data_IF_943994891855
#
_entry.id   IF_943994891855
#
_cell.length_a   1.000
_cell.length_b   1.000
_cell.length_c   1.000
_cell.angle_alpha   90.00
_cell.angle_beta   90.00
_cell.angle_gamma   90.00
#
_symmetry.space_group_name_H-M   'P 1'
#
loop_
_entity.id
_entity.type
_entity.pdbx_description
1 polymer ?
#
# COMPACT_ATOMS: atom_id res chain seq x y z
N UNK A 1 121.32 29.26 -19.64
CA UNK A 1 119.52 28.20 -19.10
C UNK A 1 118.70 28.53 -18.25
N UNK A 2 118.07 29.26 -18.47
CA UNK A 2 116.97 29.82 -16.58
C UNK A 2 115.38 29.41 -17.84
N UNK A 3 114.50 28.91 -17.07
CA UNK A 3 113.84 28.26 -17.48
C UNK A 3 112.31 29.25 -17.01
N UNK A 4 111.45 29.76 -18.36
CA UNK A 4 110.47 30.49 -17.78
C UNK A 4 109.58 29.66 -16.82
N UNK A 5 109.29 29.95 -15.54
CA UNK A 5 108.14 29.52 -14.73
C UNK A 5 106.83 30.39 -14.95
N UNK A 6 105.71 29.13 -15.68
CA UNK A 6 104.33 29.56 -15.97
C UNK A 6 103.86 30.09 -14.57
N UNK A 7 103.17 31.48 -14.03
CA UNK A 7 102.17 31.54 -12.89
C UNK A 7 100.89 31.57 -13.51
N UNK A 8 100.05 30.51 -12.95
CA UNK A 8 98.49 30.30 -13.25
C UNK A 8 98.25 31.41 -12.47
N UNK A 9 97.19 32.46 -13.05
CA UNK A 9 95.81 33.05 -12.16
C UNK A 9 95.15 32.08 -11.90
N UNK A 10 94.53 32.12 -10.03
CA UNK A 10 93.31 31.68 -10.09
C UNK A 10 92.33 32.41 -10.60
N UNK A 11 91.79 31.59 -11.01
CA UNK A 11 90.12 32.27 -11.30
C UNK A 11 89.04 31.81 -10.74
N UNK A 12 88.27 32.45 -10.00
CA UNK A 12 87.35 31.80 -9.23
C UNK A 12 85.94 32.23 -10.30
N UNK A 13 85.67 31.19 -10.57
CA UNK A 13 84.35 31.64 -11.30
C UNK A 13 82.84 31.53 -10.52
N UNK A 14 82.83 32.96 -10.52
CA UNK A 14 81.40 33.86 -9.84
C UNK A 14 80.17 33.65 -10.81
N UNK A 15 80.39 32.87 -11.74
CA UNK A 15 78.44 33.08 -12.35
C UNK A 15 77.57 32.44 -11.63
N UNK A 16 76.55 32.76 -11.47
CA UNK A 16 75.22 32.40 -10.79
C UNK A 16 74.97 30.68 -11.41
N UNK A 17 74.69 29.85 -10.69
CA UNK A 17 74.50 28.40 -10.60
C UNK A 17 73.48 28.18 -11.82
N UNK A 18 73.42 27.17 -12.72
CA UNK A 18 72.61 27.17 -13.51
C UNK A 18 71.24 26.46 -13.29
N UNK A 19 70.07 27.41 -13.58
CA UNK A 19 68.72 27.29 -12.34
C UNK A 19 68.21 26.18 -13.32
N UNK A 20 67.56 24.98 -12.80
CA UNK A 20 66.94 23.95 -13.48
C UNK A 20 65.64 23.90 -13.25
N UNK A 21 64.88 23.76 -14.06
CA UNK A 21 63.30 23.86 -14.29
C UNK A 21 62.50 22.85 -12.82
N UNK A 22 63.09 21.73 -13.04
CA UNK A 22 62.94 20.52 -12.15
C UNK A 22 63.51 21.01 -10.16
N UNK A 23 63.92 21.81 -10.40
CA UNK A 23 64.07 22.33 -8.78
C UNK A 23 62.89 23.13 -8.44
N UNK A 24 62.59 24.08 -9.62
CA UNK A 24 61.61 25.52 -9.09
C UNK A 24 60.19 24.54 -9.71
N UNK A 25 59.86 23.38 -10.32
CA UNK A 25 58.42 22.77 -10.81
C UNK A 25 58.80 21.46 -10.44
N UNK A 26 57.63 21.07 -9.24
CA UNK A 26 57.90 19.67 -8.86
C UNK A 26 56.69 18.80 -9.64
N UNK A 27 57.54 18.58 -11.22
CA UNK A 27 56.93 17.93 -12.23
C UNK A 27 55.75 16.81 -11.90
N UNK A 28 56.75 15.68 -11.19
CA UNK A 28 56.02 14.42 -10.74
C UNK A 28 54.94 14.54 -10.13
N UNK A 29 54.95 16.01 -9.27
CA UNK A 29 53.92 15.73 -8.61
C UNK A 29 52.69 16.35 -9.34
N UNK A 30 52.69 17.20 -10.29
CA UNK A 30 51.65 17.69 -10.87
C UNK A 30 51.07 16.57 -12.00
N UNK A 31 52.18 15.76 -12.23
CA UNK A 31 51.81 14.42 -13.09
C UNK A 31 50.89 13.35 -12.34
N UNK A 32 51.36 13.64 -11.25
CA UNK A 32 50.08 12.24 -9.94
C UNK A 32 49.18 12.90 -9.74
N UNK A 33 48.98 14.42 -9.86
CA UNK A 33 47.52 15.07 -9.88
C UNK A 33 47.09 14.70 -10.73
N UNK A 34 47.23 15.18 -11.55
CA UNK A 34 47.05 15.18 -13.56
C UNK A 34 46.12 13.39 -13.11
N UNK A 35 46.68 12.27 -13.25
CA UNK A 35 46.89 10.87 -13.10
C UNK A 35 45.73 10.69 -11.92
N UNK A 36 45.60 11.60 -11.03
CA UNK A 36 44.71 10.72 -9.90
C UNK A 36 43.37 11.74 -10.52
N UNK A 37 43.12 13.29 -11.61
CA UNK A 37 41.91 13.38 -11.68
C UNK A 37 41.31 12.94 -12.74
N UNK A 38 42.77 12.40 -13.43
CA UNK A 38 41.67 11.88 -15.08
C UNK A 38 41.24 10.21 -14.37
N UNK A 39 41.84 9.37 -13.41
CA UNK A 39 41.09 8.28 -12.63
C UNK A 39 39.53 8.92 -12.22
N UNK A 40 39.65 9.63 -10.95
CA UNK A 40 38.58 10.22 -10.90
C UNK A 40 37.75 10.24 -11.78
N UNK A 41 37.98 11.90 -12.50
CA UNK A 41 36.73 11.79 -14.39
C UNK A 41 36.32 10.23 -14.95
N UNK A 42 37.06 10.06 -15.33
CA UNK A 42 36.94 8.76 -15.66
C UNK A 42 35.49 7.60 -14.63
N UNK A 43 35.91 7.73 -13.46
CA UNK A 43 34.90 6.94 -12.18
C UNK A 43 33.66 7.76 -12.30
N UNK A 44 34.20 9.15 -12.33
CA UNK A 44 32.57 9.76 -12.39
C UNK A 44 31.55 9.43 -13.54
N UNK A 45 32.24 9.62 -14.86
CA UNK A 45 31.52 9.53 -15.75
C UNK A 45 30.99 7.90 -16.00
N UNK A 46 31.63 6.76 -15.29
CA UNK A 46 31.35 5.39 -15.50
C UNK A 46 30.03 5.35 -14.37
N UNK A 47 30.10 5.97 -13.23
CA UNK A 47 29.26 6.26 -12.53
C UNK A 47 27.85 7.04 -12.95
N UNK A 48 27.91 8.17 -12.88
CA UNK A 48 26.99 8.88 -14.20
C UNK A 48 25.87 7.76 -15.08
N UNK A 49 27.12 7.00 -16.14
CA UNK A 49 25.72 6.20 -16.86
C UNK A 49 25.39 5.23 -16.31
N UNK A 50 26.15 4.45 -15.41
CA UNK A 50 25.12 3.31 -14.50
C UNK A 50 24.14 3.81 -13.95
N UNK A 51 23.82 5.11 -13.18
CA UNK A 51 22.85 6.05 -12.31
C UNK A 51 21.77 6.00 -13.45
N UNK A 52 22.42 6.83 -14.75
CA UNK A 52 21.30 7.09 -16.11
C UNK A 52 20.84 5.41 -16.05
N UNK A 53 21.58 4.47 -16.50
CA UNK A 53 20.83 3.19 -17.08
C UNK A 53 20.01 2.81 -16.35
N UNK A 54 20.02 2.70 -14.59
CA UNK A 54 19.39 2.11 -13.90
C UNK A 54 17.87 3.04 -13.48
N UNK A 55 18.03 4.55 -13.63
CA UNK A 55 17.35 5.36 -13.78
C UNK A 55 16.51 5.56 -15.38
N UNK A 56 16.84 5.20 -15.84
CA UNK A 56 15.97 5.04 -18.02
C UNK A 56 15.33 3.59 -17.55
N UNK A 57 15.99 2.78 -16.94
CA UNK A 57 14.93 1.54 -16.72
C UNK A 57 13.76 1.24 -15.87
N UNK A 58 13.62 2.25 -15.36
CA UNK A 58 12.10 3.16 -14.66
C UNK A 58 11.13 2.15 -14.14
N UNK A 59 12.09 0.94 -12.90
CA UNK A 59 10.84 0.28 -12.81
C UNK A 59 11.11 -0.72 -11.55
N UNK A 60 10.23 -0.94 -10.35
CA UNK A 60 10.54 -2.07 -10.07
C UNK A 60 9.95 -3.34 -10.18
N UNK A 61 10.33 -4.11 -10.51
CA UNK A 61 10.07 -5.40 -11.45
C UNK A 61 8.67 -6.18 -10.53
N UNK A 62 8.42 -6.01 -9.64
CA UNK A 62 7.31 -6.22 -8.12
C UNK A 62 5.97 -5.58 -8.41
N UNK A 63 5.67 -6.05 -10.30
CA UNK A 63 4.17 -6.29 -10.20
C UNK A 63 4.07 -7.51 -10.01
N UNK A 64 3.02 -7.57 -9.03
CA UNK A 64 2.66 -9.31 -8.77
C UNK A 64 1.12 -9.50 -9.63
N UNK A 65 1.52 -9.63 -10.55
CA UNK A 65 0.58 -10.40 -11.55
C UNK A 65 -0.40 -11.43 -11.28
N UNK A 66 -0.16 -11.72 -9.49
CA UNK A 66 -0.73 -12.84 -9.15
C UNK A 66 -2.29 -13.24 -9.30
N UNK A 67 -2.70 -13.72 -10.57
CA UNK A 67 -4.15 -14.25 -10.29
C UNK A 67 -4.64 -15.21 -9.28
N UNK A 68 -5.57 -14.61 -8.25
CA UNK A 68 -6.10 -15.92 -7.74
C UNK A 68 -6.76 -17.21 -8.48
N UNK A 69 -5.71 -18.22 -8.46
CA UNK A 69 -6.77 -19.64 -9.37
C UNK A 69 -7.99 -19.74 -8.70
N UNK A 70 -8.89 -20.36 -9.40
CA UNK A 70 -10.58 -20.95 -8.57
C UNK A 70 -10.21 -21.70 -8.14
N UNK A 71 -10.83 -21.73 -6.64
CA UNK A 71 -11.14 -23.25 -5.96
C UNK A 71 -11.38 -23.86 -6.24
N UNK A 72 -11.01 -25.25 -6.57
CA UNK A 72 -11.06 -27.06 -6.74
C UNK A 72 -12.60 -27.05 -6.69
N UNK A 73 -13.34 -26.30 -5.68
CA UNK A 73 -15.14 -26.68 -5.09
C UNK A 73 -15.62 -25.09 -5.73
N UNK A 74 -15.31 -23.96 -6.58
CA UNK A 74 -15.97 -23.23 -6.86
C UNK A 74 -17.01 -23.65 -7.71
N UNK A 75 -17.01 -24.38 -8.93
CA UNK A 75 -18.06 -24.74 -10.02
C UNK A 75 -19.18 -25.58 -8.91
N UNK A 76 -18.83 -26.31 -8.12
CA UNK A 76 -19.80 -26.96 -6.80
C UNK A 76 -20.38 -25.83 -5.87
N UNK A 77 -19.65 -25.08 -5.77
CA UNK A 77 -20.09 -23.73 -4.54
C UNK A 77 -21.15 -22.63 -5.81
N UNK A 78 -20.50 -22.63 -7.18
CA UNK A 78 -21.61 -21.82 -7.59
C UNK A 78 -22.47 -22.34 -7.65
N UNK A 79 -22.93 -23.76 -8.46
CA UNK A 79 -24.37 -24.63 -8.65
C UNK A 79 -24.86 -24.54 -7.44
N UNK A 80 -24.98 -24.73 -6.10
CA UNK A 80 -25.23 -24.76 -4.92
C UNK A 80 -25.79 -23.76 -4.76
N UNK A 81 -25.04 -22.02 -5.32
CA UNK A 81 -25.36 -20.67 -4.76
C UNK A 81 -26.98 -21.23 -6.21
N UNK A 82 -26.69 -20.85 -7.05
CA UNK A 82 -27.88 -21.07 -8.28
C UNK A 82 -28.53 -21.87 -7.54
N UNK A 83 -28.88 -22.77 -7.36
CA UNK A 83 -30.17 -23.89 -6.14
C UNK A 83 -30.19 -23.43 -4.79
N UNK A 84 -29.73 -22.72 -4.18
CA UNK A 84 -30.46 -21.91 -3.13
C UNK A 84 -31.31 -20.95 -3.95
N UNK A 85 -30.59 -19.94 -4.58
CA UNK A 85 -31.17 -18.55 -5.58
C UNK A 85 -32.58 -19.24 -5.98
N UNK A 86 -32.87 -20.06 -6.22
CA UNK A 86 -33.62 -20.48 -7.29
C UNK A 86 -34.97 -21.23 -6.17
N UNK A 87 -34.29 -21.72 -4.93
CA UNK A 87 -35.08 -22.48 -4.33
C UNK A 87 -36.00 -21.07 -3.21
N UNK A 88 -35.51 -20.18 -2.91
CA UNK A 88 -35.29 -18.99 -2.11
C UNK A 88 -36.64 -18.31 -3.18
N UNK A 89 -36.03 -18.00 -4.24
CA UNK A 89 -37.16 -17.58 -5.08
C UNK A 89 -38.54 -18.06 -5.20
N UNK A 90 -38.48 -19.41 -5.45
CA UNK A 90 -39.98 -20.42 -5.20
C UNK A 90 -40.42 -19.58 -4.12
N UNK A 91 -39.63 -20.30 -2.53
CA UNK A 91 -40.24 -20.51 -1.41
C UNK A 91 -41.01 -18.42 -1.50
N UNK A 92 -40.39 -17.68 -1.91
CA UNK A 92 -40.65 -16.37 -1.33
C UNK A 92 -42.24 -15.77 -2.67
N UNK A 93 -42.11 -16.28 -3.92
CA UNK A 93 -43.56 -16.89 -4.72
C UNK A 93 -44.19 -17.27 -3.89
N UNK A 94 -44.51 -18.19 -3.31
CA UNK A 94 -45.45 -19.35 -2.54
C UNK A 94 -45.49 -18.65 -1.27
N UNK A 95 -44.83 -17.73 -0.38
CA UNK A 95 -45.27 -17.16 0.68
C UNK A 95 -46.00 -15.57 0.18
N UNK A 96 -45.49 -15.01 -1.01
CA UNK A 96 -46.71 -14.05 -1.37
C UNK A 96 -47.90 -14.63 -1.90
N UNK A 97 -48.25 -15.65 -2.73
CA UNK A 97 -49.11 -16.17 -3.29
C UNK A 97 -49.83 -16.80 -2.01
N UNK A 98 -49.69 -17.43 -1.10
CA UNK A 98 -50.31 -18.06 -0.05
C UNK A 98 -50.80 -16.62 0.93
N UNK A 99 -52.33 -16.71 1.13
CA UNK A 99 -52.64 -15.64 1.96
C UNK A 99 -53.04 -15.98 3.17
N UNK A 100 -53.02 -15.37 4.24
CA UNK A 100 -53.28 -15.91 5.36
C UNK A 100 -54.31 -16.29 5.84
N UNK A 101 -54.44 -17.37 6.74
CA UNK A 101 -55.76 -18.10 6.71
C UNK A 101 -56.67 -17.02 7.96
N UNK A 102 -55.78 -16.11 8.70
CA UNK A 102 -56.37 -15.19 9.54
C UNK A 102 -55.83 -13.99 8.66
N UNK A 103 -56.94 -12.97 9.30
CA UNK A 103 -56.32 -11.65 8.63
C UNK A 103 -56.84 -11.06 10.75
N UNK A 104 -55.55 -10.61 10.68
CA UNK A 104 -55.76 -9.96 11.81
C UNK A 104 -56.50 -8.44 12.13
N UNK A 105 -56.46 -8.14 11.07
CA UNK A 105 -57.54 -6.66 11.05
C UNK A 105 -59.08 -7.16 11.33
N UNK A 106 -59.54 -8.57 10.57
CA UNK A 106 -60.98 -8.39 11.11
C UNK A 106 -61.23 -9.36 11.84
N UNK A 107 -59.94 -10.05 12.67
CA UNK A 107 -59.80 -10.86 13.93
C UNK A 107 -60.20 -9.45 15.17
N UNK A 108 -59.15 -8.24 15.45
CA UNK A 108 -58.98 -7.59 15.78
C UNK A 108 -60.27 -6.37 15.78
N UNK A 109 -60.96 -6.55 14.95
CA UNK A 109 -62.62 -5.95 14.76
C UNK A 109 -63.75 -6.98 15.38
N UNK A 110 -63.70 -7.93 15.17
CA UNK A 110 -64.50 -9.09 15.96
C UNK A 110 -64.25 -8.81 17.28
N UNK A 111 -63.21 -9.05 17.81
CA UNK A 111 -62.85 -8.94 19.18
C UNK A 111 -63.25 -7.33 20.06
N UNK A 112 -62.88 -6.98 19.18
CA UNK A 112 -63.66 -5.30 19.83
C UNK A 112 -64.94 -5.44 19.77
N UNK A 113 -66.09 -5.80 18.91
CA UNK A 113 -67.16 -6.02 18.81
C UNK A 113 -67.90 -6.79 19.67
N UNK A 114 -66.83 -8.11 20.31
CA UNK A 114 -67.31 -8.84 21.22
C UNK A 114 -67.02 -8.45 22.39
N UNK A 115 -66.24 -7.77 22.78
CA UNK A 115 -65.91 -7.27 23.71
C UNK A 115 -66.82 -5.84 24.16
N UNK A 116 -67.08 -5.17 23.29
CA UNK A 116 -68.68 -4.13 23.40
C UNK A 116 -69.81 -5.09 23.83
N UNK A 117 -70.06 -6.37 23.45
CA UNK A 117 -71.13 -7.19 23.53
C UNK A 117 -70.89 -7.59 25.30
N UNK A 118 -69.99 -8.43 25.32
CA UNK A 118 -69.15 -8.69 26.54
C UNK A 118 -69.58 -7.49 27.90
N UNK A 119 -68.74 -6.16 28.06
CA UNK A 119 -69.01 -4.78 27.96
C UNK A 119 -70.78 -4.54 28.80
N UNK A 120 -71.85 -4.92 27.72
CA UNK A 120 -72.58 -4.56 27.97
C UNK A 120 -73.49 -5.66 28.84
N UNK A 121 -72.86 -6.84 28.95
CA UNK A 121 -73.88 -8.11 29.46
C UNK A 121 -72.97 -8.17 30.93
N UNK A 122 -72.04 -7.79 31.21
CA UNK A 122 -71.05 -7.81 32.17
C UNK A 122 -72.31 -6.98 33.82
N UNK A 123 -72.30 -8.03 34.65
CA UNK A 123 -72.97 -7.26 36.17
C UNK A 123 -72.10 -6.38 36.35
N UNK A 124 -71.06 -6.50 36.39
CA UNK A 124 -70.13 -5.55 36.87
C UNK A 124 -68.47 -4.84 35.86
N UNK A 125 -68.26 -3.74 35.99
CA UNK A 125 -67.43 -3.16 34.77
C UNK A 125 -66.10 -3.95 35.13
N UNK A 126 -65.54 -4.42 33.72
CA UNK A 126 -64.02 -4.76 33.73
C UNK A 126 -63.27 -3.70 34.21
N UNK A 127 -61.94 -4.27 35.99
CA UNK A 127 -61.07 -3.00 36.01
C UNK A 127 -59.84 -3.50 35.06
N UNK A 128 -59.89 -2.89 34.15
CA UNK A 128 -58.76 -2.53 33.10
C UNK A 128 -57.75 -1.95 33.50
N UNK A 129 -57.12 -1.61 34.79
CA UNK A 129 -56.55 -1.04 35.28
C UNK A 129 -55.84 -2.27 36.15
N UNK A 130 -56.25 -3.55 36.83
CA UNK A 130 -55.99 -4.46 37.33
C UNK A 130 -54.99 -5.48 36.45
N UNK A 131 -54.87 -5.15 35.33
CA UNK A 131 -53.70 -6.01 34.45
C UNK A 131 -53.02 -5.99 34.92
N UNK A 132 -51.93 -6.63 35.06
CA UNK A 132 -50.54 -7.33 36.00
C UNK A 132 -49.43 -7.03 34.92
N UNK A 133 -48.72 -6.29 35.95
CA UNK A 133 -47.24 -5.98 35.44
C UNK A 133 -46.70 -6.85 34.64
N UNK A 134 -47.07 -7.01 32.96
CA UNK A 134 -46.51 -8.14 31.84
C UNK A 134 -45.55 -7.25 31.47
N UNK A 135 -44.30 -7.69 31.84
CA UNK A 135 -42.53 -7.24 31.54
C UNK A 135 -42.53 -7.36 30.20
N UNK A 136 -42.20 -6.28 29.58
CA UNK A 136 -41.57 -6.19 28.41
C UNK A 136 -41.28 -7.32 27.88
N UNK A 137 -41.17 -8.26 26.88
CA UNK A 137 -40.54 -9.01 25.79
C UNK A 137 -39.69 -8.09 24.87
N UNK A 138 -38.63 -8.11 25.46
CA UNK A 138 -37.34 -7.10 24.47
C UNK A 138 -37.31 -8.22 23.04
N UNK A 139 -37.87 -7.29 22.32
CA UNK A 139 -37.73 -7.48 20.99
C UNK A 139 -36.27 -6.91 20.62
N UNK A 140 -35.21 -7.80 20.36
CA UNK A 140 -33.65 -7.14 19.79
C UNK A 140 -34.22 -6.95 18.21
N UNK A 141 -33.61 -5.86 18.19
CA UNK A 141 -33.50 -4.95 17.06
C UNK A 141 -31.75 -5.85 16.18
#
# INVERSE_FOLDING_TARGET
MATQGHVFKPMVDNKAPRTYLHSHLNLKKIQMEQERLMEIERDNRLLVSRVARTMARGGLDNWNDYHPKPSVNADLRNRELVKISLENQALLKKINMTKSVYDHKTWLSDFKVTRGYVTRLLKYPENLNATKKVRPLNLIN
#
